data_IF_708087771488
#
_entry.id   IF_708087771488
#
_cell.length_a   1.000
_cell.length_b   1.000
_cell.length_c   1.000
_cell.angle_alpha   90.00
_cell.angle_beta   90.00
_cell.angle_gamma   90.00
#
_symmetry.space_group_name_H-M   'P 1'
#
loop_
_entity.id
_entity.type
_entity.pdbx_description
1 polymer ?
#
# COMPACT_ATOMS: atom_id res chain seq x y z
N UNK A 1 11.00 8.61 -10.98
CA UNK A 1 9.56 9.71 -11.39
C UNK A 1 9.57 9.28 -12.37
N UNK A 2 10.63 9.96 -13.76
CA UNK A 2 10.98 9.77 -15.17
C UNK A 2 11.45 8.47 -15.64
N UNK A 3 11.47 7.52 -16.95
CA UNK A 3 11.79 6.54 -17.50
C UNK A 3 13.60 7.06 -17.46
N UNK A 4 13.97 8.12 -17.80
CA UNK A 4 15.25 8.51 -17.87
C UNK A 4 15.84 9.87 -17.05
N UNK A 5 15.43 9.56 -16.16
CA UNK A 5 15.80 10.26 -14.74
C UNK A 5 15.22 11.22 -14.70
N UNK A 6 14.05 11.79 -15.72
CA UNK A 6 13.35 13.23 -15.52
C UNK A 6 12.35 13.27 -13.63
N UNK A 7 12.77 14.12 -13.16
CA UNK A 7 11.89 14.05 -11.78
C UNK A 7 10.75 15.46 -12.07
N UNK A 8 9.70 14.83 -11.72
CA UNK A 8 8.82 15.38 -11.81
C UNK A 8 8.48 16.78 -10.40
N UNK A 9 8.98 17.92 -10.78
CA UNK A 9 9.01 19.14 -9.80
C UNK A 9 7.79 19.25 -9.00
N UNK A 10 6.55 19.77 -9.78
CA UNK A 10 5.40 19.85 -9.29
C UNK A 10 4.08 18.82 -8.57
N UNK A 11 5.58 17.98 -8.15
CA UNK A 11 4.71 16.20 -7.77
C UNK A 11 3.39 17.02 -6.86
N UNK A 12 3.21 17.71 -6.68
CA UNK A 12 2.12 17.92 -5.56
C UNK A 12 0.60 18.77 -6.22
N UNK A 13 0.68 18.75 -7.68
CA UNK A 13 -0.46 18.43 -8.49
C UNK A 13 -1.03 17.12 -9.21
N UNK A 14 -0.15 15.98 -8.37
CA UNK A 14 -0.42 15.39 -8.65
C UNK A 14 -1.06 13.84 -7.88
N UNK A 15 -1.98 13.48 -8.23
CA UNK A 15 -2.93 12.76 -6.67
C UNK A 15 -2.80 10.96 -7.31
N UNK A 16 -3.34 10.47 -6.46
CA UNK A 16 -2.58 8.52 -6.63
C UNK A 16 -4.12 8.70 -7.61
N UNK A 17 -5.54 8.85 -7.90
CA UNK A 17 -5.92 8.75 -8.92
C UNK A 17 -5.60 9.16 -10.59
N UNK A 18 -4.56 9.75 -10.18
CA UNK A 18 -4.04 10.40 -11.40
C UNK A 18 -3.47 9.20 -12.18
N UNK A 19 -2.65 8.58 -11.13
CA UNK A 19 -1.71 7.73 -11.69
C UNK A 19 -2.58 6.46 -11.64
N UNK A 20 -3.90 5.56 -11.26
CA UNK A 20 -4.91 4.91 -11.62
C UNK A 20 -5.09 5.15 -13.03
N UNK A 21 -5.70 6.56 -13.22
CA UNK A 21 -6.01 6.96 -14.91
C UNK A 21 -5.04 6.97 -15.67
N UNK A 22 -3.60 7.08 -15.45
CA UNK A 22 -2.46 6.51 -16.45
C UNK A 22 -2.16 5.02 -16.58
N UNK A 23 -2.68 4.08 -15.82
CA UNK A 23 -2.76 2.97 -15.55
C UNK A 23 -3.97 2.55 -16.91
N UNK A 24 -4.77 2.94 -16.34
CA UNK A 24 -6.09 2.50 -17.30
C UNK A 24 -5.54 2.94 -18.91
N UNK A 25 -5.35 3.91 -19.09
CA UNK A 25 -5.28 4.76 -20.17
C UNK A 25 -3.89 3.76 -21.25
N UNK A 26 -3.01 3.12 -20.47
CA UNK A 26 -1.90 2.06 -20.80
C UNK A 26 -2.62 0.75 -21.11
N UNK A 27 -3.09 0.46 -20.52
CA UNK A 27 -3.84 -1.22 -20.69
C UNK A 27 -4.85 -0.62 -21.90
N UNK A 28 -5.70 0.74 -22.10
CA UNK A 28 -6.19 0.55 -23.12
C UNK A 28 -5.25 0.50 -24.60
N UNK A 29 -4.70 1.34 -24.47
CA UNK A 29 -3.19 1.63 -25.63
C UNK A 29 -2.94 0.04 -25.61
N UNK A 30 -2.71 -0.98 -24.77
CA UNK A 30 -2.66 -2.53 -25.46
C UNK A 30 -3.85 -3.42 -25.55
N UNK A 31 -4.80 -2.23 -25.87
CA UNK A 31 -5.93 -3.26 -25.72
C UNK A 31 -6.78 -4.43 -25.03
N UNK A 32 -6.22 -4.14 -23.80
CA UNK A 32 -6.78 -5.11 -22.50
C UNK A 32 -7.58 -4.27 -21.88
N UNK A 33 -8.89 -4.97 -21.89
CA UNK A 33 -10.42 -4.58 -21.76
C UNK A 33 -10.86 -4.90 -20.52
N UNK A 34 -10.23 -6.10 -20.24
CA UNK A 34 -10.21 -6.54 -19.04
C UNK A 34 -9.51 -7.52 -18.22
N UNK A 35 -9.18 -7.19 -16.65
CA UNK A 35 -7.83 -8.34 -16.22
C UNK A 35 -8.87 -9.27 -15.32
N UNK A 36 -8.08 -10.16 -15.00
CA UNK A 36 -8.21 -11.23 -13.81
C UNK A 36 -8.55 -10.47 -12.47
N UNK A 37 -7.41 -9.95 -11.82
CA UNK A 37 -7.28 -9.39 -11.00
C UNK A 37 -6.15 -8.05 -11.32
N UNK A 38 -6.52 -7.12 -9.98
CA UNK A 38 -5.43 -6.05 -9.78
C UNK A 38 -5.33 -6.16 -8.81
N UNK A 39 -3.81 -6.28 -8.32
CA UNK A 39 -3.26 -6.83 -7.22
C UNK A 39 -2.52 -5.80 -6.39
N UNK A 40 -2.33 -5.33 -5.57
CA UNK A 40 -1.25 -4.07 -5.05
C UNK A 40 -0.83 -3.90 -3.26
N UNK A 41 0.24 -4.18 -3.19
CA UNK A 41 0.33 -3.74 -1.78
C UNK A 41 0.82 -2.32 -0.94
N UNK A 42 0.28 -1.84 0.15
CA UNK A 42 0.43 -0.71 0.85
C UNK A 42 -0.02 0.70 0.00
N UNK A 43 0.74 1.60 -1.10
CA UNK A 43 0.14 2.30 -1.74
C UNK A 43 -0.16 1.94 -3.08
N UNK A 44 0.44 0.82 -3.37
CA UNK A 44 -0.17 0.01 -4.17
C UNK A 44 -1.47 -0.62 -4.24
N UNK A 45 -2.28 -1.28 -2.91
CA UNK A 45 -3.41 -1.42 -2.49
C UNK A 45 -4.36 -0.04 -2.62
N UNK A 46 -3.71 1.09 -2.22
CA UNK A 46 -4.26 2.01 -2.57
C UNK A 46 -4.69 2.67 -3.90
N UNK A 47 -3.62 2.40 -4.92
CA UNK A 47 -3.92 2.44 -6.22
C UNK A 47 -4.96 1.31 -6.79
N UNK A 48 -5.05 -0.01 -6.26
CA UNK A 48 -5.88 -1.08 -6.78
C UNK A 48 -7.53 0.27 -6.23
N UNK A 49 -7.72 0.38 -5.07
CA UNK A 49 -8.67 1.04 -4.70
C UNK A 49 -9.20 2.49 -5.78
N UNK A 50 -8.06 3.11 -5.92
CA UNK A 50 -8.69 4.21 -7.22
C UNK A 50 -8.94 3.71 -8.37
N UNK A 51 -7.93 2.22 -8.68
CA UNK A 51 -8.57 1.88 -9.59
C UNK A 51 -10.15 1.26 -10.38
N UNK A 52 -10.74 0.58 -8.90
CA UNK A 52 -11.59 -0.17 -9.21
C UNK A 52 -12.92 1.25 -8.90
N UNK A 53 -12.03 2.14 -8.10
CA UNK A 53 -13.29 3.38 -8.10
C UNK A 53 -13.30 4.14 -9.60
N UNK A 54 -12.35 4.55 -10.62
CA UNK A 54 -12.41 4.59 -11.57
C UNK A 54 -13.24 4.05 -12.94
N UNK A 55 -12.58 2.67 -12.74
CA UNK A 55 -13.03 1.40 -13.63
C UNK A 55 -14.17 0.40 -13.25
N UNK A 56 -15.14 0.34 -13.01
CA UNK A 56 -15.53 -0.34 -11.88
C UNK A 56 -15.72 -1.83 -12.05
N UNK A 57 -15.27 -2.21 -13.71
CA UNK A 57 -15.34 -3.65 -14.34
C UNK A 57 -14.21 -3.98 -15.22
N UNK A 58 -13.28 -2.92 -14.47
CA UNK A 58 -11.60 -3.48 -15.14
C UNK A 58 -11.45 -4.62 -15.12
N UNK A 59 -11.70 -4.77 -13.74
CA UNK A 59 -11.31 -6.53 -13.29
C UNK A 59 -12.10 -7.03 -12.73
N UNK A 60 -11.99 -8.62 -12.90
CA UNK A 60 -12.86 -9.96 -11.82
C UNK A 60 -12.44 -10.07 -10.46
N UNK A 61 -11.48 -9.28 -10.30
CA UNK A 61 -10.77 -9.58 -8.66
C UNK A 61 -9.78 -7.80 -8.52
N UNK A 62 -10.32 -7.21 -7.40
CA UNK A 62 -9.61 -6.46 -6.71
C UNK A 62 -8.69 -6.86 -5.39
N UNK A 63 -7.25 -6.89 -5.11
CA UNK A 63 -7.09 -7.24 -4.00
C UNK A 63 -5.83 -6.13 -3.54
N UNK A 64 -6.78 -5.46 -2.94
CA UNK A 64 -5.67 -4.56 -1.80
C UNK A 64 -4.88 -5.15 -0.58
N UNK A 65 -3.76 -5.08 -0.76
CA UNK A 65 -3.06 -5.95 0.46
C UNK A 65 -2.21 -4.74 1.57
N UNK A 66 -2.37 -5.30 2.53
CA UNK A 66 -2.44 -4.11 3.72
C UNK A 66 -2.38 -2.37 3.47
N UNK A 67 -3.49 -2.43 3.16
CA UNK A 67 -3.95 -0.85 2.74
C UNK A 67 -5.15 -0.54 2.68
N UNK A 68 -5.44 0.87 2.61
CA UNK A 68 -7.12 1.13 2.36
C UNK A 68 -7.68 2.36 1.50
N UNK A 69 -9.12 2.49 1.77
CA UNK A 69 -9.62 3.09 0.22
C UNK A 69 -9.37 4.68 0.84
N UNK A 70 -8.94 4.98 1.64
CA UNK A 70 -8.46 6.66 2.08
C UNK A 70 -7.28 6.57 2.74
N UNK A 71 -6.81 7.58 3.51
CA UNK A 71 -5.62 7.50 4.12
C UNK A 71 -5.95 8.26 5.00
N UNK A 72 -5.90 7.18 6.07
CA UNK A 72 -6.11 7.91 7.47
C UNK A 72 -5.92 9.10 8.25
N UNK A 73 -6.32 9.47 9.48
CA UNK A 73 -5.59 10.54 10.10
C UNK A 73 -4.34 9.94 10.78
N UNK A 74 -4.11 9.01 10.83
CA UNK A 74 -2.94 8.84 10.74
C UNK A 74 -1.92 8.42 10.40
N UNK A 75 -2.33 8.17 8.86
CA UNK A 75 -1.58 8.07 8.18
C UNK A 75 -1.08 9.58 7.08
N UNK A 76 -2.02 10.36 7.31
CA UNK A 76 -1.76 11.45 7.20
C UNK A 76 -0.34 12.04 8.00
N UNK A 77 -1.05 12.11 9.26
CA UNK A 77 0.18 12.26 10.32
C UNK A 77 1.22 11.86 9.89
N UNK A 78 1.76 11.06 9.32
CA UNK A 78 3.00 10.40 9.50
C UNK A 78 3.25 10.72 8.12
N UNK A 79 2.95 11.31 7.18
CA UNK A 79 2.99 11.44 5.37
C UNK A 79 3.30 13.02 6.06
N UNK A 80 2.56 13.87 6.84
CA UNK A 80 3.36 15.20 7.24
C UNK A 80 4.39 15.36 7.98
N UNK A 81 4.72 14.32 8.97
CA UNK A 81 6.05 14.51 9.72
C UNK A 81 7.15 13.74 8.62
N UNK A 82 6.71 12.91 7.73
CA UNK A 82 8.28 12.82 6.67
C UNK A 82 8.41 13.62 5.42
N UNK A 83 7.03 14.70 5.14
CA UNK A 83 7.56 15.78 4.56
C UNK A 83 8.66 16.88 5.50
N UNK A 84 8.23 16.86 6.58
CA UNK A 84 9.00 17.70 7.63
C UNK A 84 10.35 17.45 7.40
N UNK A 85 11.12 16.17 7.65
CA UNK A 85 12.02 15.15 7.45
C UNK A 85 12.48 15.26 6.21
N UNK A 86 11.63 15.29 4.96
CA UNK A 86 12.27 15.18 3.86
C UNK A 86 12.77 16.85 3.22
N UNK A 87 12.10 17.85 3.74
CA UNK A 87 12.24 19.07 3.62
C UNK A 87 13.14 20.34 4.59
N UNK A 88 13.67 19.37 5.77
CA UNK A 88 14.65 19.99 6.84
C UNK A 88 15.91 19.30 7.37
N UNK A 89 16.10 18.13 6.87
CA UNK A 89 17.03 17.13 6.94
C UNK A 89 18.15 17.58 5.89
N UNK A 90 19.20 17.72 6.80
CA UNK A 90 20.64 17.57 5.87
C UNK A 90 20.70 16.42 5.26
N UNK A 91 20.38 15.51 5.82
CA UNK A 91 20.47 13.68 5.00
C UNK A 91 18.99 13.40 4.97
N UNK A 92 17.79 14.21 3.65
CA UNK A 92 16.76 13.74 4.31
C UNK A 92 15.95 12.18 3.58
N UNK A 93 16.78 11.99 2.53
CA UNK A 93 16.24 10.16 2.52
C UNK A 93 16.58 9.73 2.97
N UNK A 94 18.05 9.70 3.86
CA UNK A 94 18.53 8.71 5.11
C UNK A 94 17.15 8.81 6.24
N UNK A 95 17.09 9.82 6.55
CA UNK A 95 16.24 10.01 7.89
C UNK A 95 14.55 9.73 7.41
N UNK A 96 14.06 10.39 6.73
CA UNK A 96 13.01 9.33 6.20
C UNK A 96 12.59 8.33 6.21
N UNK A 97 13.88 7.70 6.00
CA UNK A 97 13.73 6.21 5.76
C UNK A 97 14.13 5.20 6.97
N UNK A 98 14.36 5.77 8.15
CA UNK A 98 15.00 5.33 9.78
C UNK A 98 13.29 5.91 10.14
N UNK A 99 12.92 6.37 10.06
CA UNK A 99 11.47 6.97 10.68
C UNK A 99 10.48 6.28 10.08
N UNK A 100 10.04 5.71 8.43
CA UNK A 100 9.76 4.72 7.86
C UNK A 100 10.12 3.73 8.42
N UNK A 101 11.07 3.45 8.83
CA UNK A 101 11.40 1.49 9.05
C UNK A 101 10.45 1.56 10.95
N UNK A 102 10.14 2.77 11.37
CA UNK A 102 9.67 2.63 12.66
C UNK A 102 7.93 2.46 12.37
N UNK A 103 7.30 2.83 11.31
CA UNK A 103 5.88 2.47 10.75
C UNK A 103 5.77 0.93 10.03
N UNK A 104 7.04 0.47 9.47
CA UNK A 104 6.84 -0.67 8.75
C UNK A 104 7.09 -2.13 9.40
N UNK A 105 7.28 -1.71 10.74
CA UNK A 105 7.81 -2.88 11.76
C UNK A 105 7.02 -2.42 13.04
N UNK A 106 6.20 -3.79 13.61
CA UNK A 106 6.12 -3.39 14.86
C UNK A 106 6.99 -3.82 16.20
N UNK A 107 6.58 -3.08 17.20
CA UNK A 107 7.40 -3.13 18.35
C UNK A 107 8.31 -4.58 18.64
N UNK A 108 6.88 -6.00 18.65
CA UNK A 108 7.15 -6.70 18.95
C UNK A 108 8.31 -7.50 17.89
N UNK A 109 8.30 -6.63 16.60
CA UNK A 109 9.15 -7.46 15.36
C UNK A 109 10.73 -7.15 15.88
N UNK A 110 11.15 -5.17 16.36
CA UNK A 110 11.97 -5.14 16.94
C UNK A 110 12.66 -5.97 18.52
N UNK A 111 11.67 -6.25 18.83
CA UNK A 111 11.63 -7.09 20.48
C UNK A 111 12.75 -8.31 19.99
N UNK A 112 11.72 -8.88 19.40
CA UNK A 112 12.23 -10.63 18.79
C UNK A 112 13.53 -10.19 17.92
N UNK A 113 14.25 -9.13 17.04
CA UNK A 113 15.10 -9.32 16.09
C UNK A 113 16.40 -8.80 17.00
N UNK A 114 15.97 -8.02 17.89
CA UNK A 114 17.65 -7.25 18.79
C UNK A 114 17.55 -7.70 20.08
N UNK A 115 16.25 -7.63 20.73
CA UNK A 115 16.18 -7.99 22.09
C UNK A 115 17.58 -7.05 23.20
N UNK A 116 17.63 -6.15 23.07
CA UNK A 116 18.67 -5.07 23.32
C UNK A 116 19.70 -5.40 23.21
N UNK A 117 20.18 -6.34 22.11
CA UNK A 117 21.83 -6.65 22.03
C UNK A 117 22.14 -5.31 22.10
N UNK A 118 23.49 -5.10 22.06
CA UNK A 118 24.74 -4.18 21.49
C UNK A 118 25.84 -5.02 20.70
N UNK A 119 26.68 -4.36 19.78
CA UNK A 119 28.05 -4.33 19.27
C UNK A 119 28.86 -3.32 19.70
N UNK A 120 29.77 -3.92 20.64
CA UNK A 120 30.40 -2.65 21.41
C UNK A 120 29.69 -1.79 22.45
N UNK A 121 29.27 -0.76 22.34
CA UNK A 121 29.15 0.52 23.32
C UNK A 121 27.21 0.43 22.42
N UNK A 122 27.48 0.08 21.34
CA UNK A 122 26.10 0.68 20.15
C UNK A 122 24.87 -0.26 19.89
N UNK A 123 23.68 -0.23 20.45
CA UNK A 123 22.64 -0.85 20.07
C UNK A 123 22.70 -1.28 18.61
N UNK A 124 22.18 -2.60 18.31
CA UNK A 124 21.65 -3.09 17.24
C UNK A 124 20.78 -2.78 16.36
N UNK A 125 19.93 -2.04 17.02
CA UNK A 125 18.73 -1.28 17.02
C UNK A 125 19.31 -0.27 15.71
N UNK A 126 19.98 0.58 16.68
CA UNK A 126 20.51 1.79 15.86
C UNK A 126 21.30 1.75 14.80
N UNK A 127 22.09 0.54 14.80
CA UNK A 127 22.76 0.73 13.28
C UNK A 127 22.03 0.02 12.39
N UNK A 128 20.86 -0.52 12.49
CA UNK A 128 20.08 -1.44 11.61
C UNK A 128 19.24 -0.22 11.26
N UNK A 129 18.49 0.75 12.13
CA UNK A 129 18.49 2.08 11.59
C UNK A 129 19.53 2.83 10.69
N UNK A 130 20.27 3.02 10.78
CA UNK A 130 21.37 3.95 10.06
C UNK A 130 21.61 2.89 8.93
N UNK A 131 21.70 1.72 8.88
CA UNK A 131 22.27 1.30 7.41
C UNK A 131 21.06 1.19 6.57
N UNK A 132 19.37 1.09 7.00
CA UNK A 132 18.95 1.50 6.16
C UNK A 132 18.54 2.38 5.35
N UNK A 133 18.70 3.70 6.36
CA UNK A 133 18.85 4.89 5.93
C UNK A 133 19.94 5.24 4.81
N UNK A 134 21.26 4.84 5.34
CA UNK A 134 21.79 4.53 3.85
C UNK A 134 22.12 4.13 2.63
N UNK A 135 21.53 2.98 2.50
CA UNK A 135 20.89 2.22 1.66
C UNK A 135 20.07 2.73 0.72
N UNK A 136 19.02 2.98 1.29
CA UNK A 136 17.86 4.04 0.95
C UNK A 136 18.34 5.27 -0.30
N UNK A 137 19.06 6.07 0.77
CA UNK A 137 19.88 7.34 0.46
C UNK A 137 20.51 6.95 -0.82
N UNK A 138 21.59 5.79 -1.11
CA UNK A 138 21.89 5.48 -2.42
C UNK A 138 21.52 5.19 -3.55
N UNK A 139 20.03 4.99 -3.34
CA UNK A 139 19.29 4.61 -4.67
C UNK A 139 18.35 5.48 -4.76
N UNK A 140 17.73 6.01 -3.52
CA UNK A 140 16.57 6.66 -3.97
C UNK A 140 16.69 8.31 -4.04
N UNK A 141 16.04 8.79 -5.49
CA UNK A 141 15.95 10.61 -5.08
C UNK A 141 14.96 10.72 -4.49
N UNK A 142 15.93 11.89 -3.81
CA UNK A 142 15.27 12.94 -3.18
C UNK A 142 13.27 13.16 -3.87
N UNK A 143 13.74 13.97 -4.77
CA UNK A 143 12.23 14.13 -5.53
C UNK A 143 10.87 13.45 -5.87
N UNK A 144 11.90 12.07 -6.19
CA UNK A 144 11.15 10.72 -6.15
C UNK A 144 10.49 10.10 -4.63
N UNK A 145 10.91 10.39 -3.84
CA UNK A 145 10.50 10.15 -2.59
C UNK A 145 9.59 10.99 -2.06
N UNK A 146 9.50 12.26 -2.39
CA UNK A 146 8.42 13.53 -2.06
C UNK A 146 7.10 12.84 -3.00
N UNK A 147 7.33 12.69 -3.95
CA UNK A 147 6.32 12.45 -4.62
C UNK A 147 5.64 10.82 -4.23
N UNK A 148 6.22 10.05 -3.90
CA UNK A 148 5.68 9.39 -3.11
C UNK A 148 5.10 9.14 -1.43
N UNK A 149 5.74 9.69 -0.88
CA UNK A 149 5.28 10.44 0.03
C UNK A 149 3.77 11.30 -0.07
N UNK A 150 3.92 11.99 -0.58
CA UNK A 150 2.95 12.88 -1.24
C UNK A 150 1.27 11.88 -1.89
N UNK A 151 2.10 11.35 -3.06
CA UNK A 151 0.33 10.18 -3.29
C UNK A 151 0.16 9.38 -2.40
N UNK A 152 0.54 9.12 -1.17
CA UNK A 152 0.54 8.07 -0.01
C UNK A 152 -0.91 9.29 0.61
N UNK A 153 -0.49 10.67 1.04
CA UNK A 153 -1.74 11.16 1.52
C UNK A 153 -2.75 11.47 0.46
N UNK A 154 -2.74 11.21 -0.61
CA UNK A 154 -3.59 11.38 -1.65
C UNK A 154 -4.87 10.28 -1.87
N UNK A 155 -4.78 9.05 -1.40
CA UNK A 155 -5.05 8.05 -0.92
C UNK A 155 -6.55 8.45 -0.51
N UNK A 156 -7.77 8.85 -1.49
CA UNK A 156 -9.10 8.74 -1.04
C UNK A 156 -10.31 8.44 -2.49
N UNK A 157 -10.49 7.26 -2.76
CA UNK A 157 -11.52 7.24 -3.51
C UNK A 157 -12.75 8.48 -3.26
N UNK A 158 -13.81 8.14 -2.64
CA UNK A 158 -14.54 9.65 -2.16
C UNK A 158 -13.98 11.08 -2.50
N UNK A 159 -12.56 11.22 -3.21
CA UNK A 159 -12.35 12.47 -3.48
C UNK A 159 -12.87 14.05 -2.32
N UNK A 160 -12.47 13.98 -1.16
CA UNK A 160 -12.36 14.66 -0.03
C UNK A 160 -14.49 14.88 0.23
N UNK A 161 -14.63 13.00 0.36
CA UNK A 161 -16.55 12.75 0.25
C UNK A 161 -17.46 13.53 -0.25
N UNK A 162 -17.13 13.96 -1.73
CA UNK A 162 -17.95 14.13 -2.75
C UNK A 162 -18.38 13.55 -3.43
N UNK A 163 -18.32 12.09 -3.35
CA UNK A 163 -19.40 10.95 -3.48
C UNK A 163 -19.21 10.13 -2.22
N UNK A 164 -20.29 9.33 -1.71
CA UNK A 164 -20.62 8.14 -0.70
C UNK A 164 -19.47 7.26 -1.19
N UNK A 165 -18.83 6.54 -0.08
CA UNK A 165 -18.12 5.58 -0.06
C UNK A 165 -18.90 4.16 -0.59
N UNK A 166 -20.37 3.59 0.18
CA UNK A 166 -21.22 3.00 -0.91
C UNK A 166 -21.52 2.87 -1.87
N UNK A 167 -21.91 4.25 -2.77
CA UNK A 167 -22.29 4.41 -4.00
C UNK A 167 -21.05 3.87 -4.77
N UNK A 168 -19.54 4.32 -4.81
CA UNK A 168 -18.80 3.51 -5.23
C UNK A 168 -18.25 2.09 -5.34
N UNK A 169 -18.44 1.75 -3.74
CA UNK A 169 -18.43 0.18 -3.48
C UNK A 169 -19.93 -0.67 -4.17
N UNK A 170 -20.77 -0.47 -4.40
CA UNK A 170 -21.93 -0.81 -5.02
C UNK A 170 -21.64 -0.71 -6.83
N UNK A 171 -20.96 0.21 -6.86
CA UNK A 171 -20.87 0.38 -8.91
C UNK A 171 -19.47 -0.67 -8.91
N UNK A 172 -18.93 -1.38 -8.08
CA UNK A 172 -17.46 -1.77 -8.64
C UNK A 172 -18.02 -3.31 -8.92
N UNK A 173 -17.59 -3.90 -10.36
CA UNK A 173 -18.68 -5.28 -10.30
C UNK A 173 -17.74 -6.35 -9.80
N UNK A 174 -16.78 -6.93 -10.02
CA UNK A 174 -15.41 -7.42 -9.44
C UNK A 174 -15.63 -7.86 -8.15
N UNK A 175 -15.24 -8.78 -7.60
CA UNK A 175 -14.98 -9.53 -6.05
C UNK A 175 -13.86 -8.00 -5.84
N UNK A 176 -14.11 -8.40 -4.46
CA UNK A 176 -13.02 -7.06 -3.44
C UNK A 176 -12.15 -8.42 -2.88
N UNK A 177 -11.06 -8.29 -2.37
CA UNK A 177 -10.77 -9.41 -0.87
C UNK A 177 -9.07 -8.63 -0.12
N UNK A 178 -9.80 -7.59 0.45
CA UNK A 178 -8.85 -6.90 1.27
C UNK A 178 -7.75 -7.79 2.22
N UNK A 179 -6.71 -7.86 2.33
CA UNK A 179 -5.84 -8.79 3.17
C UNK A 179 -4.85 -7.43 4.28
N UNK A 180 -5.40 -7.60 4.74
CA UNK A 180 -4.93 -7.00 6.41
C UNK A 180 -3.43 -7.56 6.57
N UNK A 181 -2.93 -6.81 7.82
CA UNK A 181 -1.94 -7.25 8.52
C UNK A 181 -1.99 -7.29 9.59
N UNK A 182 -2.29 -7.91 10.83
CA UNK A 182 -2.73 -8.04 12.47
C UNK A 182 -1.72 -6.94 13.07
N UNK A 183 -0.97 -6.84 12.76
CA UNK A 183 -0.15 -5.82 13.45
C UNK A 183 0.82 -4.51 12.86
N UNK A 184 -0.07 -4.31 11.68
CA UNK A 184 0.17 -3.41 10.60
C UNK A 184 0.52 -2.24 11.88
N UNK A 185 1.18 -0.87 11.72
CA UNK A 185 0.95 0.51 12.35
C UNK A 185 0.55 1.53 11.46
N UNK A 186 0.80 0.87 9.88
CA UNK A 186 0.84 2.06 8.95
C UNK A 186 -0.60 1.89 8.12
N UNK A 187 -0.95 1.10 7.68
CA UNK A 187 -2.50 0.96 7.63
C UNK A 187 -2.62 -0.56 8.56
N UNK A 188 -3.89 0.31 9.67
CA UNK A 188 -3.83 -0.64 10.60
C UNK A 188 -5.35 -2.00 10.19
N UNK A 189 -4.90 -3.10 10.90
CA UNK A 189 -5.83 -3.70 10.91
C UNK A 189 -7.28 -3.45 10.89
N UNK A 190 -7.46 -2.80 12.54
CA UNK A 190 -8.71 -2.47 12.88
C UNK A 190 -9.17 -1.50 11.90
N UNK A 191 -8.66 -0.37 10.93
CA UNK A 191 -9.16 0.51 10.33
C UNK A 191 -9.43 -0.37 8.75
N UNK A 192 -9.08 -1.59 8.27
CA UNK A 192 -9.15 -2.82 7.06
C UNK A 192 -10.44 -3.01 7.45
N UNK A 193 -10.77 -3.56 8.60
CA UNK A 193 -12.09 -4.29 9.40
C UNK A 193 -13.65 -2.78 9.15
N UNK A 194 -12.84 -1.51 9.47
CA UNK A 194 -13.95 -0.83 9.69
C UNK A 194 -14.18 -0.78 8.08
N UNK A 195 -13.68 -0.42 7.39
CA UNK A 195 -13.75 -0.68 6.09
C UNK A 195 -14.32 -1.76 5.55
N UNK A 196 -14.36 -3.32 5.24
CA UNK A 196 -15.00 -4.14 5.33
C UNK A 196 -16.55 -4.51 5.65
N UNK A 197 -16.63 -3.78 7.24
CA UNK A 197 -17.45 -3.89 7.45
C UNK A 197 -18.64 -3.16 6.64
N UNK A 198 -17.91 -2.12 6.43
CA UNK A 198 -19.07 -0.70 5.88
C UNK A 198 -19.37 -0.86 4.76
N UNK A 199 -18.10 -1.79 3.88
CA UNK A 199 -18.35 -2.03 2.66
C UNK A 199 -19.38 -3.23 2.32
N UNK A 200 -19.73 -4.25 3.33
CA UNK A 200 -20.23 -5.19 3.15
C UNK A 200 -22.13 -4.94 3.45
N UNK A 201 -21.90 -3.60 3.95
CA UNK A 201 -23.71 -2.66 3.58
C UNK A 201 -24.63 -3.47 2.31
N UNK A 202 -23.26 -3.05 1.48
CA UNK A 202 -23.60 -2.22 0.23
C UNK A 202 -23.42 -3.56 -0.98
N UNK A 203 -22.22 -4.59 -0.73
CA UNK A 203 -21.73 -5.55 -1.91
C UNK A 203 -21.62 -6.38 -1.07
N UNK A 204 -22.18 -7.72 -1.56
CA UNK A 204 -22.12 -9.07 -1.17
C UNK A 204 -20.50 -10.07 -1.60
N UNK A 205 -19.64 -9.22 -2.85
CA UNK A 205 -18.72 -10.09 -2.99
C UNK A 205 -17.58 -8.89 -2.99
N UNK A 206 -17.40 -9.18 -1.14
CA UNK A 206 -16.38 -8.41 -0.51
C UNK A 206 -15.68 -9.28 0.33
N UNK A 207 -14.72 -9.79 0.74
CA UNK A 207 -13.54 -10.75 1.55
C UNK A 207 -13.13 -9.99 2.38
N UNK A 208 -12.45 -10.74 3.66
CA UNK A 208 -11.66 -9.92 4.22
C UNK A 208 -10.63 -10.79 4.55
N UNK A 209 -9.62 -10.58 4.48
CA UNK A 209 -7.97 -12.01 4.99
C UNK A 209 -7.35 -11.00 6.08
N UNK A 210 -6.55 -12.16 6.86
CA UNK A 210 -5.71 -11.40 7.14
C UNK A 210 -4.60 -12.45 7.59
N UNK A 211 -3.35 -11.33 6.98
CA UNK A 211 -1.88 -12.12 7.29
C UNK A 211 -1.22 -11.71 9.20
N UNK A 212 -0.85 -13.13 9.41
CA UNK A 212 -0.91 -13.03 10.91
C UNK A 212 0.91 -12.69 11.00
N UNK A 213 1.22 -11.94 11.09
CA UNK A 213 2.69 -11.39 11.65
C UNK A 213 3.15 -10.64 12.97
N UNK A 214 3.99 -10.87 13.29
CA UNK A 214 4.74 -9.83 14.17
C UNK A 214 5.41 -8.54 13.42
N UNK A 215 5.53 -8.89 12.42
CA UNK A 215 6.90 -8.13 11.36
C UNK A 215 5.93 -6.64 11.01
N UNK A 216 4.52 -6.32 11.65
CA UNK A 216 4.13 -4.90 10.99
C UNK A 216 3.82 -5.13 9.56
N UNK A 217 3.56 -3.74 9.27
CA UNK A 217 3.47 -3.73 7.66
C UNK A 217 4.00 -4.33 6.68
N UNK A 218 5.25 -4.36 6.94
CA UNK A 218 6.33 -5.29 5.95
C UNK A 218 5.94 -6.83 5.70
N UNK A 219 4.31 -7.66 6.94
CA UNK A 219 4.41 -8.56 6.59
C UNK A 219 4.28 -9.03 5.40
N UNK A 220 3.61 -8.60 4.59
CA UNK A 220 3.03 -8.77 3.02
C UNK A 220 4.21 -8.88 2.40
N UNK A 221 5.60 -8.47 2.71
CA UNK A 221 6.66 -8.84 1.97
C UNK A 221 7.72 -10.27 2.62
N UNK A 222 7.27 -10.74 3.61
CA UNK A 222 8.00 -11.63 4.04
C UNK A 222 7.06 -13.20 4.38
N UNK A 223 5.72 -12.65 4.92
CA UNK A 223 5.26 -14.05 5.08
C UNK A 223 4.07 -14.90 3.57
N UNK A 224 5.27 -14.59 2.46
CA UNK A 224 5.20 -15.38 1.05
C UNK A 224 4.16 -16.98 1.56
N UNK A 225 4.93 -17.79 2.49
CA UNK A 225 3.58 -18.66 2.62
C UNK A 225 2.04 -18.60 2.72
N UNK A 226 1.63 -17.48 4.16
CA UNK A 226 0.42 -16.90 4.26
C UNK A 226 -0.39 -16.67 3.04
N UNK A 227 0.71 -15.68 2.55
CA UNK A 227 -0.07 -14.86 1.31
C UNK A 227 -0.17 -15.68 -0.12
N UNK A 228 0.34 -16.74 -0.04
CA UNK A 228 -0.05 -17.66 -1.28
C UNK A 228 -1.28 -18.72 -0.96
N UNK A 229 -1.01 -18.95 0.88
CA UNK A 229 -2.82 -19.91 0.82
C UNK A 229 -3.77 -18.34 1.02
N UNK A 230 -3.82 -17.37 1.72
CA UNK A 230 -4.76 -16.44 0.84
C UNK A 230 -5.16 -15.91 -0.14
N UNK A 231 -3.89 -16.13 -1.18
CA UNK A 231 -4.44 -16.14 -2.54
C UNK A 231 -4.82 -17.04 -3.36
N UNK A 232 -4.63 -18.37 -2.84
CA UNK A 232 -4.72 -19.72 -3.85
C UNK A 232 -6.58 -19.87 -4.09
N UNK A 233 -7.37 -19.14 -3.49
CA UNK A 233 -9.00 -19.71 -3.81
C UNK A 233 -9.14 -19.08 -4.89
N UNK A 234 -8.29 -17.78 -5.12
CA UNK A 234 -8.70 -16.69 -6.35
C UNK A 234 -7.79 -17.10 -7.25
N UNK A 235 -7.00 -17.63 -7.58
CA UNK A 235 -5.94 -17.71 -8.61
C UNK A 235 -5.99 -19.24 -8.88
N UNK A 236 -6.03 -20.49 -7.95
CA UNK A 236 -6.95 -21.83 -8.63
C UNK A 236 -7.88 -22.09 -9.38
N UNK A 237 -8.70 -21.54 -8.86
CA UNK A 237 -10.35 -21.73 -9.33
C UNK A 237 -10.33 -21.60 -10.86
N UNK A 238 -9.34 -20.68 -11.47
CA UNK A 238 -9.71 -20.05 -13.15
C UNK A 238 -8.77 -21.69 -13.80
N UNK A 239 -7.67 -21.99 -12.76
CA UNK A 239 -7.08 -22.92 -13.76
C UNK A 239 -7.68 -24.15 -13.57
N UNK A 240 -8.66 -24.55 -13.29
CA UNK A 240 -9.63 -25.74 -13.33
C UNK A 240 -10.40 -25.81 -14.49
N UNK A 241 -10.96 -24.39 -14.27
CA UNK A 241 -11.65 -23.86 -15.62
C UNK A 241 -11.01 -23.76 -16.97
N UNK A 242 -9.76 -23.47 -16.63
CA UNK A 242 -8.95 -23.41 -18.47
C UNK A 242 -8.88 -24.75 -19.17
N UNK A 243 -8.71 -25.89 -18.08
CA UNK A 243 -8.56 -27.23 -18.37
C UNK A 243 -9.38 -28.27 -18.51
N UNK A 244 -10.55 -27.63 -17.93
CA UNK A 244 -12.00 -27.93 -18.83
C UNK A 244 -13.29 -27.89 -20.56
N UNK A 245 -12.28 -26.43 -20.86
CA UNK A 245 -12.47 -26.44 -22.22
C UNK A 245 -11.46 -26.37 -23.36
#
# INVERSE_FOLDING_TARGET
NGYDGFLIRNYEDLILRDVAKIFIIGLKKLNIKKLFAVIGGSIGGGLVWEMAAVSPDLAENYIPIASDWKSSDWLLANTRLQKQILNNSTQPVHDARMHAMLCYRSPLSFQKKFGRSKDSDVFNVESWLLHHGKILQQRFQLQAYKLMNHLLSTIDITRGGKVKFEDIISKIGGNIFIVSVDSDLFFTDYQNRETFYKACRTKENIFFKTIKSVHGHDAFLIEFDQLKILLSEIFIKKHVSLLRN
#
